data_IF_147617086449
#
_entry.id   IF_147617086449
#
_cell.length_a   1.000
_cell.length_b   1.000
_cell.length_c   1.000
_cell.angle_alpha   90.00
_cell.angle_beta   90.00
_cell.angle_gamma   90.00
#
_symmetry.space_group_name_H-M   'P 1'
#
loop_
_entity.id
_entity.type
_entity.pdbx_description
1 polymer ?
#
# COMPACT_ATOMS: atom_id res chain seq x y z
N UNK A 1 6.42 -2.46 15.89
CA UNK A 1 5.08 -1.99 15.01
C UNK A 1 4.68 -1.64 13.37
N UNK A 2 4.19 -1.85 12.74
CA UNK A 2 3.94 -1.66 11.29
C UNK A 2 2.36 -0.56 11.28
N UNK A 3 2.47 0.13 9.89
CA UNK A 3 1.32 0.80 9.31
C UNK A 3 0.60 -0.53 9.23
N UNK A 4 -0.83 -0.19 9.46
CA UNK A 4 -2.23 -0.65 9.64
C UNK A 4 -2.56 -1.07 7.75
N UNK A 5 -2.01 -0.55 7.18
CA UNK A 5 -2.28 -0.96 5.73
C UNK A 5 -3.10 -2.06 5.23
N UNK A 6 -3.03 -3.03 5.63
CA UNK A 6 -3.45 -4.55 4.89
C UNK A 6 -5.19 -4.65 5.72
N UNK A 7 -5.52 -3.99 6.78
CA UNK A 7 -6.32 -3.92 7.87
C UNK A 7 -7.59 -2.86 6.96
N UNK A 8 -6.55 -1.60 7.02
CA UNK A 8 -7.18 -0.55 6.20
C UNK A 8 -8.05 -0.83 5.16
N UNK A 9 -7.23 -1.50 4.13
CA UNK A 9 -7.37 -1.56 2.57
C UNK A 9 -8.27 -2.45 2.45
N UNK A 10 -8.02 -3.86 3.16
CA UNK A 10 -9.06 -5.67 2.80
C UNK A 10 -10.53 -5.02 3.87
N UNK A 11 -10.44 -3.85 4.37
CA UNK A 11 -12.14 -3.74 4.85
C UNK A 11 -12.80 -2.77 4.09
N UNK A 12 -11.82 -2.12 3.53
CA UNK A 12 -12.70 -1.43 2.30
C UNK A 12 -13.60 -2.39 1.17
N UNK A 13 -14.50 -1.47 0.89
CA UNK A 13 -15.56 -2.05 0.34
C UNK A 13 -15.09 -1.97 -1.66
N UNK A 14 -14.70 -0.70 -1.27
CA UNK A 14 -13.88 -0.58 -2.96
C UNK A 14 -13.18 -0.98 -3.18
N UNK A 15 -12.16 -0.79 -2.30
CA UNK A 15 -10.79 -2.12 -2.18
C UNK A 15 -11.08 -3.70 -2.69
N UNK A 16 -11.95 -4.34 -1.93
CA UNK A 16 -12.47 -5.62 -1.60
C UNK A 16 -12.99 -5.73 -2.71
N UNK A 17 -13.68 -4.71 -3.37
CA UNK A 17 -14.82 -4.98 -5.17
C UNK A 17 -12.90 -5.39 -6.15
N UNK A 18 -12.32 -4.80 -5.90
CA UNK A 18 -11.10 -5.12 -6.89
C UNK A 18 -9.48 -6.35 -6.74
N UNK A 19 -9.67 -6.13 -5.02
CA UNK A 19 -8.71 -7.16 -4.83
C UNK A 19 -8.74 -7.98 -3.94
N UNK A 20 -9.93 -8.09 -3.65
CA UNK A 20 -10.87 -9.21 -3.13
C UNK A 20 -10.58 -8.44 -1.32
N UNK A 21 -11.38 -9.24 -0.27
CA UNK A 21 -11.66 -8.79 0.89
C UNK A 21 -10.73 -10.07 2.12
N UNK A 22 -10.49 -9.57 3.13
CA UNK A 22 -9.80 -10.32 4.28
C UNK A 22 -8.58 -10.94 3.84
N UNK A 23 -8.39 -12.42 4.19
CA UNK A 23 -7.30 -13.06 3.50
C UNK A 23 -7.35 -12.96 1.98
N UNK A 24 -8.05 -12.96 1.11
CA UNK A 24 -8.28 -13.00 0.03
C UNK A 24 -7.73 -12.02 -0.70
N UNK A 25 -7.48 -10.53 0.24
CA UNK A 25 -7.54 -9.19 -0.44
C UNK A 25 -5.84 -9.60 -0.86
N UNK A 26 -5.33 -9.30 -2.22
CA UNK A 26 -4.44 -9.24 -3.47
C UNK A 26 -3.47 -7.76 -3.09
N UNK A 27 -3.53 -7.61 -1.66
CA UNK A 27 -2.55 -6.23 -1.44
C UNK A 27 -1.21 -7.25 -0.42
N UNK A 28 -0.31 -7.53 -0.77
CA UNK A 28 0.78 -8.20 -0.46
C UNK A 28 1.99 -7.79 0.50
N UNK A 29 2.34 -8.04 1.67
CA UNK A 29 3.39 -7.51 2.44
C UNK A 29 4.88 -7.62 1.10
N UNK A 30 6.04 -7.15 1.55
CA UNK A 30 7.42 -7.13 0.85
C UNK A 30 7.64 -8.84 1.29
N UNK A 31 7.43 -9.51 -0.32
CA UNK A 31 7.78 -11.12 -0.17
C UNK A 31 6.97 -11.91 0.10
N UNK A 32 5.90 -11.38 0.27
CA UNK A 32 4.29 -12.20 0.57
C UNK A 32 3.61 -12.32 -0.55
N UNK A 33 3.47 -11.99 -1.62
CA UNK A 33 2.90 -12.62 -2.85
C UNK A 33 3.51 -13.94 -3.12
N UNK A 34 2.32 -14.75 -4.05
CA UNK A 34 2.75 -15.78 -4.81
C UNK A 34 3.64 -15.60 -5.46
N UNK A 35 4.34 -16.46 -6.81
CA UNK A 35 4.89 -16.63 -7.70
C UNK A 35 4.26 -15.55 -9.14
N UNK A 36 2.91 -16.21 -8.90
CA UNK A 36 1.88 -15.91 -9.78
C UNK A 36 0.65 -15.29 -9.75
N UNK A 37 0.78 -14.16 -9.01
CA UNK A 37 -0.33 -13.21 -8.51
C UNK A 37 -1.63 -12.98 -9.61
N UNK A 38 -2.75 -13.25 -8.79
CA UNK A 38 -3.60 -13.03 -9.66
C UNK A 38 -4.26 -11.65 -10.13
N UNK A 39 -4.11 -10.77 -11.29
CA UNK A 39 -4.35 -9.41 -11.52
C UNK A 39 -5.51 -8.87 -11.13
N UNK A 40 -5.66 -7.79 -10.94
CA UNK A 40 -5.17 -7.07 -10.35
C UNK A 40 -4.49 -7.06 -9.21
N UNK A 41 -3.29 -6.91 -8.77
CA UNK A 41 -2.70 -6.98 -7.33
C UNK A 41 -1.94 -5.64 -6.93
N UNK A 42 -1.44 -5.67 -5.37
CA UNK A 42 -0.84 -4.48 -4.98
C UNK A 42 0.10 -5.37 -4.08
N UNK A 43 1.36 -4.51 -4.22
CA UNK A 43 2.31 -5.16 -2.75
C UNK A 43 2.99 -3.90 -1.92
N UNK A 44 2.85 -3.63 -0.95
CA UNK A 44 3.65 -2.44 0.00
C UNK A 44 4.74 -3.23 0.90
N UNK A 45 5.43 -2.26 0.95
CA UNK A 45 6.83 -2.37 1.57
C UNK A 45 6.86 -1.26 2.57
N UNK A 46 7.98 -0.91 3.62
CA UNK A 46 8.30 -0.16 4.58
C UNK A 46 9.95 0.47 3.81
N UNK A 47 9.49 1.66 3.51
CA UNK A 47 11.20 2.41 3.20
C UNK A 47 11.32 3.39 3.77
N UNK A 48 10.90 4.11 4.55
CA UNK A 48 11.66 4.47 5.72
C UNK A 48 10.20 4.80 6.90
N UNK A 49 11.71 5.03 8.11
CA UNK A 49 10.24 5.49 9.59
C UNK A 49 10.88 5.87 10.49
N UNK A 50 10.58 6.58 11.45
CA UNK A 50 11.07 6.99 12.57
C UNK A 50 10.20 7.33 13.83
N UNK A 51 10.67 6.84 15.09
CA UNK A 51 9.87 7.31 16.19
C UNK A 51 9.75 8.77 16.49
N UNK A 52 8.58 9.45 17.08
CA UNK A 52 8.59 10.80 16.91
C UNK A 52 9.67 11.06 18.34
N UNK A 53 10.06 12.67 18.14
CA UNK A 53 11.38 13.00 18.55
C UNK A 53 10.48 13.73 20.03
N UNK A 54 11.09 12.93 20.94
CA UNK A 54 10.66 13.73 22.36
C UNK A 54 11.95 13.64 22.86
N UNK A 55 12.00 14.74 23.85
CA UNK A 55 13.28 15.57 24.49
C UNK A 55 13.98 14.25 26.01
N UNK A 56 12.43 13.69 26.09
CA UNK A 56 12.68 12.78 27.31
C UNK A 56 11.60 11.89 27.37
N UNK A 57 11.67 10.20 28.10
CA UNK A 57 10.62 9.56 28.32
C UNK A 57 11.00 8.51 26.88
N UNK A 58 10.04 7.76 27.02
CA UNK A 58 9.53 6.82 25.28
C UNK A 58 8.88 7.29 24.64
N UNK A 59 8.53 7.17 23.27
CA UNK A 59 7.86 8.64 22.16
C UNK A 59 6.82 7.13 22.12
N UNK A 60 5.88 8.06 21.81
CA UNK A 60 4.67 6.95 22.12
C UNK A 60 3.77 6.88 21.04
N UNK A 61 4.33 7.34 19.59
CA UNK A 61 3.87 7.08 18.29
C UNK A 61 5.56 6.84 17.27
N UNK A 62 4.91 6.04 16.51
CA UNK A 62 6.11 5.63 15.44
C UNK A 62 5.61 6.49 13.90
N UNK A 63 6.40 7.15 13.00
CA UNK A 63 6.08 7.32 11.83
C UNK A 63 6.75 6.00 11.04
N UNK A 64 5.63 6.15 9.75
CA UNK A 64 6.15 5.16 8.48
C UNK A 64 6.15 5.62 7.55
N UNK A 65 6.47 5.37 6.59
CA UNK A 65 6.85 5.43 5.13
C UNK A 65 6.55 4.17 4.02
N UNK A 66 5.45 4.04 3.91
CA UNK A 66 5.77 2.92 2.60
C UNK A 66 5.34 3.37 1.12
N UNK A 67 6.01 2.43 0.42
CA UNK A 67 6.32 2.35 -0.70
C UNK A 67 4.67 1.24 -1.51
N UNK A 68 3.83 1.72 -1.92
CA UNK A 68 2.53 0.51 -2.82
C UNK A 68 3.35 0.94 -4.31
N UNK A 69 2.82 -0.48 -4.75
CA UNK A 69 3.39 -0.77 -6.19
C UNK A 69 1.72 -1.60 -6.88
N UNK A 70 1.21 -1.72 -7.40
CA UNK A 70 0.14 -2.00 -7.98
C UNK A 70 0.18 -2.19 -8.97
N UNK A 71 -0.72 -3.22 -9.61
CA UNK A 71 -0.32 -4.03 -10.93
C UNK A 71 -1.46 -4.68 -11.50
N UNK A 72 -1.44 -4.91 -13.06
CA UNK A 72 -2.38 -5.03 -13.71
C UNK A 72 -2.13 -5.72 -15.27
N UNK A 73 -3.25 -6.20 -15.66
CA UNK A 73 -2.84 -6.52 -17.22
C UNK A 73 -2.97 -5.72 -18.07
N UNK A 74 -4.31 -4.67 -17.63
CA UNK A 74 -4.26 -3.14 -18.45
C UNK A 74 -4.08 -1.88 -17.28
N UNK A 75 -4.13 -0.63 -17.93
CA UNK A 75 -3.79 0.43 -17.27
C UNK A 75 -5.06 0.56 -16.31
N UNK A 76 -6.05 0.56 -16.52
CA UNK A 76 -6.83 0.83 -16.47
C UNK A 76 -7.98 0.44 -14.85
N UNK A 77 -7.44 -0.71 -14.59
CA UNK A 77 -7.48 -1.62 -13.58
C UNK A 77 -6.40 -1.28 -12.57
N UNK A 78 -5.29 -0.38 -12.84
CA UNK A 78 -4.09 0.21 -12.48
C UNK A 78 -4.38 1.30 -12.02
N UNK A 79 -5.25 2.34 -12.45
CA UNK A 79 -5.98 3.51 -12.39
C UNK A 79 -7.14 3.30 -10.88
N UNK A 80 -7.72 2.26 -11.43
CA UNK A 80 -8.85 1.95 -10.54
C UNK A 80 -8.46 1.60 -9.00
N UNK A 81 -7.47 0.51 -9.37
CA UNK A 81 -7.24 0.31 -7.65
C UNK A 81 -6.34 1.30 -7.30
N UNK A 82 -5.26 2.10 -7.60
CA UNK A 82 -4.55 2.99 -6.67
C UNK A 82 -5.53 3.78 -6.85
N UNK A 83 -6.83 4.17 -7.15
CA UNK A 83 -7.78 5.25 -6.56
C UNK A 83 -8.51 5.12 -5.49
N UNK A 84 -8.97 3.74 -5.51
CA UNK A 84 -9.60 3.16 -4.40
C UNK A 84 -8.38 2.66 -3.16
N UNK A 85 -7.36 2.27 -3.16
CA UNK A 85 -5.95 2.37 -2.63
C UNK A 85 -5.63 4.00 -1.75
N UNK A 86 -5.95 4.36 -2.35
CA UNK A 86 -5.88 6.37 -2.09
C UNK A 86 -6.98 6.70 -1.01
N UNK A 87 -8.15 6.58 -1.61
CA UNK A 87 -9.55 6.82 -0.42
C UNK A 87 -9.82 6.27 0.68
N UNK A 88 -8.93 4.72 0.55
CA UNK A 88 -9.54 4.30 1.36
C UNK A 88 -8.06 4.49 2.09
N UNK A 89 -6.71 5.00 2.22
CA UNK A 89 -5.87 5.52 3.09
C UNK A 89 -6.05 6.86 3.48
N UNK A 90 -6.56 7.66 2.80
CA UNK A 90 -6.44 9.24 3.19
C UNK A 90 -6.95 9.11 4.24
N UNK A 91 -8.03 8.16 4.93
CA UNK A 91 -8.92 8.62 6.00
C UNK A 91 -8.27 8.15 7.64
N UNK A 92 -6.48 8.21 7.24
CA UNK A 92 -5.75 7.27 8.41
C UNK A 92 -4.11 7.39 8.38
N UNK A 93 -4.08 8.02 6.90
CA UNK A 93 -2.34 8.32 6.40
C UNK A 93 -2.63 9.28 5.29
N UNK A 94 -1.88 10.24 4.65
CA UNK A 94 -1.65 10.58 3.79
C UNK A 94 -0.63 10.10 2.73
N UNK A 95 -0.83 10.36 1.41
CA UNK A 95 -0.27 10.19 -0.34
C UNK A 95 0.98 11.35 -0.10
N UNK A 96 2.27 10.72 -0.14
CA UNK A 96 3.24 12.02 -0.25
C UNK A 96 4.12 11.95 -1.11
N UNK A 97 3.68 10.38 -2.07
CA UNK A 97 4.44 10.54 -3.30
C UNK A 97 3.86 10.19 -4.43
N UNK A 98 3.73 10.56 -5.57
CA UNK A 98 3.25 9.85 -7.13
C UNK A 98 4.25 9.41 -7.49
N UNK A 99 4.71 7.89 -7.75
CA UNK A 99 6.06 7.39 -8.41
C UNK A 99 5.67 6.76 -9.42
N UNK A 100 6.43 5.63 -9.86
CA UNK A 100 6.46 5.58 -11.40
C UNK A 100 5.19 4.96 -11.80
N UNK A 101 5.04 5.22 -13.23
CA UNK A 101 3.42 4.94 -14.19
C UNK A 101 4.32 4.19 -15.09
N UNK A 102 4.58 3.00 -15.43
CA UNK A 102 5.26 2.78 -16.08
C UNK A 102 4.95 0.98 -16.78
N UNK A 103 5.46 0.05 -16.95
CA UNK A 103 5.46 -1.34 -17.11
C UNK A 103 6.55 -1.95 -16.74
N UNK A 104 6.41 -3.09 -15.96
CA UNK A 104 6.70 -3.89 -15.31
C UNK A 104 8.09 -4.82 -16.20
N UNK A 105 9.62 -4.77 -16.16
CA UNK A 105 10.07 -4.95 -17.37
C UNK A 105 10.44 -6.65 -17.60
N UNK A 106 10.05 -7.97 -15.86
CA UNK A 106 10.02 -8.80 -16.84
C UNK A 106 8.40 -9.64 -17.18
N UNK A 107 7.39 -9.27 -16.03
CA UNK A 107 5.95 -9.48 -16.54
C UNK A 107 5.24 -8.86 -17.43
N UNK A 108 5.77 -7.72 -17.19
CA UNK A 108 5.12 -6.70 -18.94
C UNK A 108 3.94 -6.20 -18.30
N UNK A 109 3.64 -5.96 -16.74
CA UNK A 109 2.75 -5.88 -16.33
C UNK A 109 2.46 -4.20 -16.44
N UNK A 110 1.25 -3.90 -16.41
CA UNK A 110 1.21 -1.88 -16.12
C UNK A 110 1.00 -1.77 -14.67
N UNK A 111 2.04 -0.80 -14.66
CA UNK A 111 2.28 -0.88 -12.83
C UNK A 111 2.34 0.94 -12.31
N UNK A 112 1.83 0.96 -11.12
CA UNK A 112 2.19 2.13 -11.04
C UNK A 112 2.40 1.92 -9.00
N UNK A 113 3.43 2.87 -9.02
CA UNK A 113 3.93 2.99 -7.26
C UNK A 113 3.74 4.16 -7.11
N UNK A 114 3.27 4.30 -5.67
CA UNK A 114 2.88 5.62 -4.99
C UNK A 114 3.12 5.36 -3.20
N UNK A 115 3.94 6.40 -2.77
CA UNK A 115 3.90 6.24 -1.10
C UNK A 115 3.49 6.86 -0.23
N UNK A 116 3.06 6.38 0.93
CA UNK A 116 2.31 6.93 2.01
C UNK A 116 2.57 7.13 3.72
N UNK A 117 2.86 7.99 3.94
CA UNK A 117 3.11 8.22 5.51
C UNK A 117 1.79 8.31 6.56
N UNK A 118 2.36 7.62 7.38
CA UNK A 118 1.50 6.99 8.79
C UNK A 118 2.13 7.56 9.76
N UNK A 119 1.30 7.57 10.98
CA UNK A 119 1.66 8.13 12.00
C UNK A 119 0.86 7.18 12.86
N UNK A 120 1.92 6.30 13.78
CA UNK A 120 1.05 4.83 14.37
C UNK A 120 1.00 5.08 15.82
N UNK A 121 0.13 5.32 16.79
CA UNK A 121 0.58 5.23 18.17
C UNK A 121 0.75 3.89 18.71
N UNK A 122 1.91 3.81 19.48
CA UNK A 122 2.28 2.48 20.50
C UNK A 122 1.32 1.76 21.60
#
# INVERSE_FOLDING_TARGET
>A
MEAPIFAVCSADPSVAALLGSGIDCRLYSFGEGPEKPIKPYAVWSVIAGSPENYLAGRPDADGFTLQLDVYAATGGPVLAVTKALCAAIELRARIVRWGATDRDPDTKDYHRSFDVDWIVRR
#
